data_IF_091856658074
#
_entry.id   IF_091856658074
#
_cell.length_a   1.000
_cell.length_b   1.000
_cell.length_c   1.000
_cell.angle_alpha   90.00
_cell.angle_beta   90.00
_cell.angle_gamma   90.00
#
_symmetry.space_group_name_H-M   'P 1'
#
loop_
_entity.id
_entity.type
_entity.pdbx_description
1 polymer ?
#
# COMPACT_ATOMS: atom_id res chain seq x y z
N UNK A 1 10.25 11.40 43.84
CA UNK A 1 10.05 12.10 42.19
C UNK A 1 10.63 10.72 40.95
N UNK A 2 9.17 10.09 40.68
CA UNK A 2 9.51 9.38 39.19
C UNK A 2 9.97 9.69 38.05
N UNK A 3 10.99 9.00 37.88
CA UNK A 3 12.20 9.01 36.85
C UNK A 3 10.98 8.94 35.44
N UNK A 4 11.32 9.81 34.42
CA UNK A 4 10.68 9.79 32.73
C UNK A 4 11.00 8.36 32.15
N UNK A 5 9.86 7.69 32.44
CA UNK A 5 9.34 6.46 31.63
C UNK A 5 9.43 6.53 30.06
N UNK A 6 10.83 7.17 29.35
CA UNK A 6 11.07 6.76 27.83
C UNK A 6 10.11 5.69 27.05
N UNK A 7 9.51 5.89 26.11
CA UNK A 7 8.63 4.99 25.01
C UNK A 7 9.76 3.50 24.91
N UNK A 8 8.97 2.51 25.53
CA UNK A 8 9.56 1.16 25.69
C UNK A 8 10.23 0.43 23.92
N UNK A 9 10.21 1.47 23.23
CA UNK A 9 9.85 0.66 21.81
C UNK A 9 11.55 0.60 21.19
N UNK A 10 12.62 1.29 21.74
CA UNK A 10 13.71 1.20 21.65
C UNK A 10 14.16 0.09 22.29
N UNK A 11 14.37 -0.26 22.86
CA UNK A 11 14.62 -2.08 24.60
C UNK A 11 14.93 -3.05 23.18
N UNK A 12 14.40 -2.95 21.98
CA UNK A 12 14.80 -4.34 21.42
C UNK A 12 15.07 -3.84 19.50
N UNK A 13 16.37 -3.13 19.39
CA UNK A 13 16.69 -2.72 17.97
C UNK A 13 16.67 -4.02 17.49
N UNK A 14 17.06 -5.12 17.46
CA UNK A 14 16.91 -6.03 16.68
C UNK A 14 15.57 -6.08 15.91
N UNK A 15 14.24 -6.20 16.73
CA UNK A 15 13.07 -5.92 16.46
C UNK A 15 12.55 -5.05 15.57
N UNK A 16 13.09 -3.89 15.58
CA UNK A 16 13.31 -2.60 14.90
C UNK A 16 13.49 -2.91 13.69
N UNK A 17 15.00 -3.19 13.97
CA UNK A 17 15.98 -3.45 12.31
C UNK A 17 14.94 -4.37 11.78
N UNK A 18 14.85 -5.43 12.20
CA UNK A 18 13.79 -6.72 11.30
C UNK A 18 12.38 -5.97 10.66
N UNK A 19 11.99 -5.13 11.25
CA UNK A 19 10.63 -4.46 10.77
C UNK A 19 10.85 -3.71 9.82
N UNK A 20 12.11 -3.35 10.01
CA UNK A 20 12.09 -2.08 8.70
C UNK A 20 12.83 -2.62 7.70
N UNK A 21 13.53 -4.10 7.97
CA UNK A 21 14.07 -4.56 7.17
C UNK A 21 12.72 -5.58 5.80
N UNK A 22 12.00 -5.51 6.80
CA UNK A 22 10.30 -6.67 6.00
C UNK A 22 10.11 -5.80 5.17
N UNK A 23 9.83 -4.30 5.84
CA UNK A 23 9.10 -3.10 5.10
C UNK A 23 9.83 -2.84 3.68
N UNK A 24 11.31 -2.42 3.97
CA UNK A 24 11.80 -2.26 3.29
C UNK A 24 11.73 -3.16 1.69
N UNK A 25 11.68 -4.62 2.37
CA UNK A 25 11.58 -5.79 1.52
C UNK A 25 10.30 -5.69 0.38
N UNK A 26 9.64 -5.64 0.98
CA UNK A 26 8.03 -4.75 0.61
C UNK A 26 8.16 -3.93 -0.18
N UNK A 27 8.64 -2.75 0.12
CA UNK A 27 8.33 -1.41 -1.18
C UNK A 27 9.69 -1.92 -2.17
N UNK A 28 10.44 -3.02 -2.15
CA UNK A 28 11.06 -3.57 -3.38
C UNK A 28 10.98 -4.75 -3.90
N UNK A 29 9.76 -5.16 -3.53
CA UNK A 29 8.63 -6.03 -4.06
C UNK A 29 7.94 -5.62 -4.86
N UNK A 30 7.05 -4.72 -4.21
CA UNK A 30 6.34 -3.85 -4.97
C UNK A 30 6.56 -2.73 -6.68
N UNK A 31 8.06 -2.76 -6.25
CA UNK A 31 9.05 -2.03 -7.34
C UNK A 31 9.25 -2.94 -8.33
N UNK A 32 9.61 -4.25 -7.81
CA UNK A 32 9.82 -5.21 -9.46
C UNK A 32 8.49 -5.56 -9.51
N UNK A 33 7.18 -5.81 -9.06
CA UNK A 33 5.98 -5.70 -9.29
C UNK A 33 5.25 -4.92 -10.65
N UNK A 34 5.87 -3.71 -9.82
CA UNK A 34 5.84 -2.31 -11.06
C UNK A 34 6.38 -2.84 -12.28
N UNK A 35 7.98 -2.67 -11.93
CA UNK A 35 8.83 -3.26 -13.26
C UNK A 35 8.23 -4.34 -14.15
N UNK A 36 7.58 -5.31 -13.48
CA UNK A 36 6.98 -6.33 -14.25
C UNK A 36 5.69 -6.03 -14.86
N UNK A 37 5.17 -5.01 -14.73
CA UNK A 37 3.90 -4.51 -14.89
C UNK A 37 4.01 -3.94 -16.56
N UNK A 38 5.47 -3.04 -16.27
CA UNK A 38 5.37 -1.88 -17.46
C UNK A 38 5.70 -2.92 -18.32
N UNK A 39 7.13 -3.83 -18.18
CA UNK A 39 7.79 -4.91 -19.53
C UNK A 39 6.26 -5.75 -19.96
N UNK A 40 4.92 -6.08 -18.73
CA UNK A 40 3.96 -7.13 -20.05
C UNK A 40 3.52 -5.81 -20.68
N UNK A 41 3.28 -4.42 -20.16
CA UNK A 41 2.12 -3.47 -21.26
C UNK A 41 3.26 -3.74 -22.17
N UNK A 42 3.90 -3.94 -22.39
CA UNK A 42 4.95 -3.53 -23.55
C UNK A 42 6.50 -2.20 -23.27
N UNK A 43 6.61 -1.81 -22.05
CA UNK A 43 7.45 -0.83 -22.08
C UNK A 43 8.80 -1.36 -21.78
N UNK A 44 9.55 -0.98 -22.66
CA UNK A 44 11.21 -1.57 -22.14
C UNK A 44 12.07 -0.62 -21.54
N UNK A 45 12.16 -0.32 -20.22
CA UNK A 45 12.56 -0.19 -19.21
C UNK A 45 13.28 -0.95 -17.99
N UNK A 46 14.16 -0.35 -17.31
CA UNK A 46 15.19 -1.30 -16.34
C UNK A 46 14.31 -1.14 -15.44
N UNK A 47 15.28 -1.65 -14.74
CA UNK A 47 14.48 -2.10 -12.54
C UNK A 47 14.88 -0.60 -12.16
N UNK A 48 16.28 -0.46 -13.04
CA UNK A 48 16.86 0.96 -11.79
C UNK A 48 15.52 2.28 -12.09
N UNK A 49 15.81 2.13 -13.35
CA UNK A 49 15.09 2.99 -13.72
C UNK A 49 13.31 3.29 -12.73
N UNK A 50 12.56 2.08 -13.15
CA UNK A 50 10.85 2.10 -12.34
C UNK A 50 11.35 1.80 -10.27
N UNK A 51 12.47 1.35 -10.27
CA UNK A 51 13.27 1.69 -8.00
C UNK A 51 13.02 3.21 -8.54
N UNK A 52 14.03 4.06 -9.34
CA UNK A 52 13.53 5.51 -9.18
C UNK A 52 12.29 6.02 -9.12
N UNK A 53 11.28 5.78 -10.35
CA UNK A 53 9.70 6.03 -10.39
C UNK A 53 9.19 5.74 -8.98
N UNK A 54 9.34 4.58 -8.68
CA UNK A 54 8.75 3.99 -7.54
C UNK A 54 9.28 4.91 -6.37
N UNK A 55 10.02 4.79 -6.24
CA UNK A 55 10.48 6.19 -5.13
C UNK A 55 10.05 7.35 -5.10
N UNK A 56 10.33 7.98 -6.27
CA UNK A 56 9.53 9.28 -6.28
C UNK A 56 8.21 9.44 -6.21
N UNK A 57 7.49 8.91 -6.40
CA UNK A 57 5.94 8.08 -6.48
C UNK A 57 5.51 7.90 -4.77
N UNK A 58 6.37 7.38 -4.08
CA UNK A 58 6.26 7.29 -2.99
C UNK A 58 6.11 8.22 -2.22
N UNK A 59 7.78 9.02 -2.42
CA UNK A 59 8.06 10.31 -1.69
C UNK A 59 6.82 11.38 -2.13
N UNK A 60 6.25 11.50 -3.59
CA UNK A 60 5.14 12.73 -4.26
C UNK A 60 3.78 12.06 -2.72
N UNK A 61 3.59 10.72 -2.88
CA UNK A 61 2.38 10.12 -2.29
C UNK A 61 2.10 10.77 -0.39
N UNK A 62 3.51 10.49 0.04
CA UNK A 62 3.68 10.88 1.20
C UNK A 62 3.72 12.67 1.62
N UNK A 63 4.29 13.38 0.80
CA UNK A 63 4.12 14.87 0.34
C UNK A 63 2.65 15.05 0.22
N UNK A 64 1.34 14.44 -0.13
CA UNK A 64 0.34 14.38 -0.59
C UNK A 64 -0.92 13.75 0.68
N UNK A 65 -0.28 12.97 1.86
CA UNK A 65 -0.89 12.27 2.56
C UNK A 65 -2.62 12.99 3.44
N UNK A 66 -2.52 14.14 3.04
CA UNK A 66 -3.58 14.48 3.43
C UNK A 66 -4.94 14.22 2.58
N UNK A 67 -4.29 13.81 1.13
CA UNK A 67 -5.42 12.83 -0.10
C UNK A 67 -5.58 11.66 0.55
N UNK A 68 -6.60 11.75 0.34
CA UNK A 68 -7.18 10.30 0.28
C UNK A 68 -6.47 9.37 -0.83
N UNK A 69 -6.20 7.88 -0.68
CA UNK A 69 -5.54 7.06 -1.59
C UNK A 69 -4.50 7.75 -2.31
N UNK A 70 -4.40 8.75 -2.30
CA UNK A 70 -3.30 10.13 -3.17
C UNK A 70 -4.11 9.95 -4.91
N UNK A 71 -5.60 9.83 -4.68
CA UNK A 71 -6.32 10.16 -5.95
C UNK A 71 -6.02 10.97 -7.24
N UNK A 72 -5.36 10.98 -8.06
CA UNK A 72 -5.32 12.28 -9.10
C UNK A 72 -3.23 12.24 -8.86
N UNK A 73 -2.90 12.52 -7.59
CA UNK A 73 -1.67 12.53 -7.44
C UNK A 73 -1.01 11.72 -8.05
N UNK A 74 -1.22 10.18 -7.51
CA UNK A 74 -0.45 9.10 -8.00
C UNK A 74 -0.37 8.99 -9.82
N UNK A 75 -1.17 9.54 -10.72
CA UNK A 75 -1.73 9.73 -11.92
C UNK A 75 -0.66 10.46 -12.37
N UNK A 76 -0.62 11.87 -12.14
CA UNK A 76 0.41 12.75 -12.34
C UNK A 76 1.51 12.52 -11.79
N UNK A 77 1.66 11.91 -11.03
CA UNK A 77 3.46 11.60 -10.57
C UNK A 77 4.35 10.35 -11.62
N UNK A 78 2.90 9.41 -11.59
CA UNK A 78 3.45 8.33 -12.98
C UNK A 78 3.43 9.01 -14.46
N UNK A 79 2.64 10.11 -14.90
CA UNK A 79 2.58 10.76 -16.10
C UNK A 79 3.44 11.82 -16.13
N UNK A 80 4.30 12.34 -15.27
CA UNK A 80 5.33 13.50 -15.39
C UNK A 80 6.41 12.20 -15.08
N UNK A 81 6.38 11.58 -14.34
CA UNK A 81 7.54 11.04 -13.88
C UNK A 81 8.54 9.71 -15.05
N UNK A 82 7.45 8.94 -15.37
CA UNK A 82 7.51 7.77 -16.69
C UNK A 82 8.01 8.53 -17.99
N UNK A 83 8.01 9.82 -18.47
CA UNK A 83 9.01 10.22 -19.33
C UNK A 83 10.20 10.81 -19.21
N UNK A 84 10.78 11.23 -17.89
CA UNK A 84 11.74 11.77 -17.70
C UNK A 84 12.83 10.40 -17.39
N UNK A 85 12.40 8.99 -17.15
CA UNK A 85 13.04 8.25 -17.19
C UNK A 85 13.20 7.42 -19.21
N UNK A 86 12.07 7.99 -19.93
CA UNK A 86 12.29 7.61 -20.87
C UNK A 86 11.12 6.24 -21.67
N UNK A 87 9.91 6.57 -20.76
CA UNK A 87 9.17 5.51 -20.87
C UNK A 87 7.95 6.58 -21.07
N UNK A 88 7.58 6.46 -22.06
CA UNK A 88 5.89 6.92 -22.68
C UNK A 88 5.21 7.02 -21.05
N UNK A 89 4.28 8.33 -21.41
CA UNK A 89 3.51 8.65 -20.01
C UNK A 89 2.35 7.67 -19.96
N UNK A 90 1.64 7.50 -21.31
CA UNK A 90 0.99 6.30 -21.52
C UNK A 90 0.88 4.69 -20.86
N UNK A 91 2.10 4.52 -20.85
CA UNK A 91 2.40 3.47 -19.83
C UNK A 91 2.50 3.88 -18.91
N UNK A 92 2.94 4.94 -17.98
CA UNK A 92 3.17 5.27 -17.10
C UNK A 92 1.50 5.36 -16.48
N UNK A 93 0.78 5.98 -17.04
CA UNK A 93 -0.59 6.00 -17.02
C UNK A 93 -1.45 4.55 -16.80
N UNK A 94 -1.03 3.51 -17.60
CA UNK A 94 -1.79 2.71 -17.51
C UNK A 94 -1.02 1.80 -16.11
N UNK A 95 0.12 1.60 -16.06
CA UNK A 95 0.50 0.59 -14.59
C UNK A 95 -0.24 1.51 -13.38
N UNK A 96 -0.29 2.62 -13.62
CA UNK A 96 -1.07 3.26 -12.39
C UNK A 96 -2.46 3.21 -11.95
N UNK A 97 -3.22 2.55 -13.13
CA UNK A 97 -4.71 2.17 -13.13
C UNK A 97 -4.60 0.84 -12.94
N UNK A 98 -3.83 -0.15 -13.51
CA UNK A 98 -3.35 -1.29 -13.22
C UNK A 98 -3.26 -1.54 -11.45
N UNK A 99 -2.08 -0.50 -10.82
CA UNK A 99 -2.09 -0.88 -9.58
C UNK A 99 -3.16 -0.62 -8.73
N UNK A 100 -4.18 0.46 -9.18
CA UNK A 100 -5.51 0.49 -8.29
C UNK A 100 -6.82 -0.56 -8.38
N UNK A 101 -6.41 -0.92 -9.65
CA UNK A 101 -7.34 -2.60 -10.12
C UNK A 101 -6.61 -3.44 -9.14
N UNK A 102 -5.75 -3.56 -9.41
CA UNK A 102 -4.78 -4.56 -8.11
C UNK A 102 -5.34 -4.43 -6.36
N UNK A 103 -5.02 -3.05 -6.15
CA UNK A 103 -5.67 -2.96 -4.98
C UNK A 103 -7.21 -2.91 -4.41
N UNK A 104 -8.14 -2.89 -5.91
CA UNK A 104 -9.46 -3.09 -5.22
C UNK A 104 -9.71 -4.48 -5.47
N UNK A 105 -9.11 -5.20 -6.49
CA UNK A 105 -9.35 -6.86 -6.63
C UNK A 105 -8.72 -7.48 -5.46
N UNK A 106 -8.18 -6.82 -4.47
CA UNK A 106 -7.53 -7.83 -3.59
C UNK A 106 -8.32 -6.96 -2.39
N UNK A 107 -8.59 -5.75 -1.79
CA UNK A 107 -9.25 -5.49 -1.12
C UNK A 107 -10.35 -5.36 -0.93
N UNK A 108 -11.29 -5.30 -1.87
CA UNK A 108 -12.82 -5.24 -1.82
C UNK A 108 -13.51 -7.02 -1.74
N UNK A 109 -12.55 -8.07 -2.31
CA UNK A 109 -12.82 -9.45 -1.46
C UNK A 109 -12.44 -9.66 0.02
N UNK A 110 -11.83 -9.17 0.56
CA UNK A 110 -11.03 -9.19 2.00
C UNK A 110 -12.25 -8.10 2.72
N UNK A 111 -12.30 -6.84 2.50
CA UNK A 111 -13.55 -6.16 3.29
C UNK A 111 -15.19 -6.94 3.13
N UNK A 112 -15.71 -8.05 2.37
CA UNK A 112 -16.37 -8.34 2.09
C UNK A 112 -16.57 -9.83 3.20
N UNK A 113 -15.30 -10.28 3.04
CA UNK A 113 -15.33 -11.62 4.22
C UNK A 113 -15.00 -11.05 5.69
N UNK A 114 -14.72 -9.98 5.60
CA UNK A 114 -14.71 -9.15 7.23
C UNK A 114 -15.87 -9.13 7.25
N UNK A 115 -16.96 -8.44 6.50
CA UNK A 115 -18.20 -7.80 6.91
C UNK A 115 -19.19 -8.75 7.24
N UNK A 116 -19.06 -10.09 6.53
CA UNK A 116 -19.57 -11.45 6.31
C UNK A 116 -19.30 -11.88 7.68
N UNK A 117 -18.15 -12.30 8.20
CA UNK A 117 -17.73 -12.39 9.48
C UNK A 117 -17.92 -11.44 10.60
N UNK A 118 -17.89 -9.91 10.60
CA UNK A 118 -18.72 -8.94 11.90
C UNK A 118 -20.18 -9.00 11.88
N UNK A 119 -20.78 -9.52 10.62
CA UNK A 119 -22.10 -8.95 10.62
C UNK A 119 -23.04 -10.35 11.19
N UNK A 120 -22.08 -11.70 11.20
CA UNK A 120 -22.47 -13.46 12.20
C UNK A 120 -22.16 -13.08 13.70
N UNK A 121 -21.07 -12.46 14.19
CA UNK A 121 -21.14 -11.75 15.28
C UNK A 121 -21.74 -11.38 15.95
N UNK A 122 -22.36 -9.66 15.30
CA UNK A 122 -23.35 -9.10 15.79
C UNK A 122 -24.80 -9.14 15.99
N UNK A 123 -25.01 -10.41 14.99
CA UNK A 123 -26.19 -10.89 15.08
C UNK A 123 -26.53 -12.29 16.37
N UNK A 124 -25.67 -13.11 16.43
CA UNK A 124 -25.21 -13.98 17.27
C UNK A 124 -25.03 -13.51 18.90
N UNK A 125 -24.61 -11.99 19.24
CA UNK A 125 -24.61 -11.42 20.24
C UNK A 125 -25.83 -11.30 20.58
N UNK A 126 -27.17 -10.90 19.91
CA UNK A 126 -28.12 -10.45 19.82
C UNK A 126 -29.16 -11.77 20.32
N UNK A 127 -28.81 -12.66 20.16
CA UNK A 127 -29.96 -13.77 20.27
C UNK A 127 -29.06 -14.43 22.24
N UNK A 128 -27.86 -14.29 22.33
CA UNK A 128 -27.74 -14.49 23.54
C UNK A 128 -28.22 -13.31 24.26
N UNK A 129 -28.30 -12.47 24.21
CA UNK A 129 -28.92 -11.26 25.15
C UNK A 129 -30.19 -11.10 25.28
N UNK A 130 -31.04 -12.05 24.71
CA UNK A 130 -32.19 -12.28 24.53
C UNK A 130 -32.41 -13.76 25.21
N UNK A 131 -31.61 -14.50 25.27
CA UNK A 131 -31.76 -15.74 26.25
C UNK A 131 -31.69 -15.57 27.70
N UNK A 132 -31.33 -14.77 27.90
CA UNK A 132 -30.39 -14.08 29.61
C UNK A 132 -31.20 -13.49 30.56
N UNK A 133 -32.55 -12.74 29.60
CA UNK A 133 -33.11 -12.03 30.36
C UNK A 133 -34.68 -13.07 30.32
N UNK A 134 -34.95 -14.22 30.65
CA UNK A 134 -35.70 -15.18 30.45
C UNK A 134 -35.67 -16.14 31.94
#
# INVERSE_FOLDING_TARGET
MPAPRGPPIYRAPARVGLSAALHLAGWIAGAIGAWIAFRLIGARVDLAAVMAIESLVYATRSAAAFIPNALGVQEAAYAVLAPLFGVGAEFGLAVSVLKRARDIAIGVPILLIWQAVEGQRALAGKSGAVSDSD
#
